data_IF_819348529458
#
_entry.id   IF_819348529458
#
_cell.length_a   1.000
_cell.length_b   1.000
_cell.length_c   1.000
_cell.angle_alpha   90.00
_cell.angle_beta   90.00
_cell.angle_gamma   90.00
#
_symmetry.space_group_name_H-M   'P 1'
#
loop_
_entity.id
_entity.type
_entity.pdbx_description
1 polymer ?
#
# COMPACT_ATOMS: atom_id res chain seq x y z
N UNK A 1 19.97 -21.18 -1.73
CA UNK A 1 20.49 -20.42 -2.35
C UNK A 1 20.09 -19.42 -3.76
N UNK A 2 18.57 -19.53 -3.37
CA UNK A 2 17.86 -18.61 -4.41
C UNK A 2 17.37 -17.14 -3.85
N UNK A 3 17.12 -17.13 -2.34
CA UNK A 3 16.48 -16.27 -1.69
C UNK A 3 17.52 -15.08 -1.94
N UNK A 4 19.23 -15.54 -1.56
CA UNK A 4 19.92 -14.09 -1.20
C UNK A 4 19.80 -13.64 -2.66
N UNK A 5 19.98 -14.27 -3.71
CA UNK A 5 19.97 -13.41 -5.45
C UNK A 5 18.59 -13.01 -5.63
N UNK A 6 17.52 -13.05 -4.60
CA UNK A 6 16.55 -12.43 -5.58
C UNK A 6 16.38 -11.13 -4.31
N UNK A 7 16.66 -10.90 -2.69
CA UNK A 7 16.92 -9.79 -2.12
C UNK A 7 17.76 -8.91 -2.77
N UNK A 8 18.95 -9.44 -3.27
CA UNK A 8 20.14 -8.72 -4.29
C UNK A 8 19.02 -8.14 -5.02
N UNK A 9 18.61 -8.65 -5.90
CA UNK A 9 17.60 -8.07 -7.45
C UNK A 9 16.39 -6.90 -6.53
N UNK A 10 15.62 -6.94 -5.91
CA UNK A 10 15.50 -6.10 -5.15
C UNK A 10 16.01 -4.91 -5.05
N UNK A 11 16.98 -4.79 -3.91
CA UNK A 11 17.71 -3.75 -3.80
C UNK A 11 18.48 -3.07 -4.86
N UNK A 12 18.80 -4.11 -6.13
CA UNK A 12 19.26 -3.13 -7.47
C UNK A 12 18.33 -2.40 -8.17
N UNK A 13 16.76 -2.89 -8.13
CA UNK A 13 15.81 -1.91 -8.78
C UNK A 13 15.06 -1.31 -8.24
N UNK A 14 15.38 -1.07 -7.04
CA UNK A 14 15.37 0.23 -5.78
C UNK A 14 16.06 1.09 -6.11
N UNK A 15 17.31 0.79 -6.08
CA UNK A 15 18.94 1.51 -6.59
C UNK A 15 18.41 2.50 -8.14
N UNK A 16 18.18 1.31 -9.06
CA UNK A 16 17.62 1.96 -10.32
C UNK A 16 16.77 2.78 -9.93
N UNK A 17 15.48 2.71 -9.47
CA UNK A 17 14.84 3.53 -9.56
C UNK A 17 14.66 4.91 -8.70
N UNK A 18 15.67 5.07 -7.68
CA UNK A 18 15.79 6.13 -7.18
C UNK A 18 17.01 6.54 -7.83
N UNK A 19 17.94 6.36 -8.78
CA UNK A 19 18.60 6.77 -9.68
C UNK A 19 17.61 7.80 -10.99
N UNK A 20 16.58 6.95 -11.12
CA UNK A 20 15.95 7.06 -12.52
C UNK A 20 14.93 8.35 -11.89
N UNK A 21 14.48 8.17 -11.01
CA UNK A 21 13.61 9.69 -9.86
C UNK A 21 14.97 10.59 -9.80
N UNK A 22 15.63 10.77 -10.01
CA UNK A 22 16.56 11.78 -10.17
C UNK A 22 17.81 12.06 -9.00
N UNK A 23 17.67 10.94 -8.56
CA UNK A 23 18.96 11.24 -7.32
C UNK A 23 20.29 10.73 -8.09
N UNK A 24 21.27 11.50 -8.12
CA UNK A 24 22.48 11.91 -7.97
C UNK A 24 23.18 10.20 -8.04
N UNK A 25 23.82 9.61 -9.10
CA UNK A 25 24.32 8.62 -9.37
C UNK A 25 25.61 8.50 -8.03
N UNK A 26 26.69 9.03 -7.79
CA UNK A 26 27.58 9.63 -6.98
C UNK A 26 27.03 9.55 -5.36
N UNK A 27 25.84 10.15 -4.65
CA UNK A 27 25.13 10.02 -3.67
C UNK A 27 24.91 8.32 -3.57
N UNK A 28 24.05 7.66 -4.78
CA UNK A 28 23.57 6.64 -4.66
C UNK A 28 24.89 5.25 -4.16
N UNK A 29 26.00 5.59 -4.93
CA UNK A 29 27.12 5.38 -4.89
C UNK A 29 27.44 5.05 -3.55
N UNK A 30 28.03 6.21 -2.88
CA UNK A 30 28.13 6.20 -1.34
C UNK A 30 27.16 5.39 -0.79
N UNK A 31 25.84 5.97 -0.65
CA UNK A 31 24.59 4.94 0.33
C UNK A 31 24.53 3.37 0.14
N UNK A 32 24.76 3.19 -1.33
CA UNK A 32 25.02 1.43 -1.03
C UNK A 32 26.34 0.80 -0.80
N UNK A 33 27.32 1.89 -0.76
CA UNK A 33 29.32 1.13 -0.90
C UNK A 33 29.15 0.71 -2.02
N UNK A 34 28.39 0.90 -3.23
CA UNK A 34 29.07 0.53 -4.35
C UNK A 34 29.50 1.62 -5.48
N UNK A 35 30.09 1.22 -6.01
CA UNK A 35 31.21 2.28 -8.05
C UNK A 35 29.98 2.58 -8.26
N UNK A 36 29.96 4.11 -8.55
CA UNK A 36 28.86 5.11 -9.96
C UNK A 36 28.53 3.87 -10.98
N UNK A 37 29.54 3.01 -11.72
CA UNK A 37 29.59 2.34 -12.63
C UNK A 37 28.50 0.93 -12.41
N UNK A 38 28.71 0.88 -11.36
CA UNK A 38 27.48 -0.70 -10.78
C UNK A 38 26.03 0.18 -10.99
N UNK A 39 25.75 1.25 -10.45
CA UNK A 39 24.73 1.78 -10.28
C UNK A 39 24.17 2.25 -11.88
N UNK A 40 24.90 2.74 -13.04
CA UNK A 40 24.75 3.21 -14.01
C UNK A 40 24.34 1.67 -14.82
N UNK A 41 25.05 0.26 -14.35
CA UNK A 41 24.68 -1.13 -14.90
C UNK A 41 22.91 -1.36 -14.33
N UNK A 42 22.87 -1.46 -13.29
CA UNK A 42 21.83 -1.96 -12.79
C UNK A 42 20.28 -0.39 -13.32
N UNK A 43 21.09 0.29 -13.55
CA UNK A 43 19.82 1.13 -14.41
C UNK A 43 19.47 0.82 -15.35
N UNK A 44 20.73 0.44 -16.33
CA UNK A 44 20.30 0.02 -18.00
C UNK A 44 19.92 -1.23 -17.58
N UNK A 45 20.10 -2.37 -16.95
CA UNK A 45 19.61 -4.35 -15.94
C UNK A 45 18.26 -3.49 -16.60
N UNK A 46 17.56 -2.35 -15.26
CA UNK A 46 15.97 -2.03 -15.40
C UNK A 46 15.60 -1.51 -15.97
N UNK A 47 16.55 -0.57 -16.73
CA UNK A 47 15.09 0.03 -18.11
C UNK A 47 15.23 -1.28 -19.29
N UNK A 48 15.77 -2.05 -19.40
CA UNK A 48 15.86 -3.24 -20.43
C UNK A 48 15.00 -4.57 -20.24
N UNK A 49 14.46 -4.54 -18.60
CA UNK A 49 13.64 -5.96 -17.78
C UNK A 49 12.03 -4.68 -18.24
N UNK A 50 12.34 -3.36 -17.85
CA UNK A 50 10.86 -2.85 -17.53
C UNK A 50 10.40 -1.30 -18.91
N UNK A 51 11.57 -1.46 -19.37
CA UNK A 51 11.10 -0.40 -20.75
C UNK A 51 11.93 1.21 -20.28
N UNK A 52 11.99 2.16 -21.11
CA UNK A 52 12.36 3.14 -20.86
C UNK A 52 11.97 4.22 -19.91
N UNK A 53 10.06 3.84 -20.08
CA UNK A 53 9.49 4.50 -19.43
C UNK A 53 9.13 4.15 -18.05
N UNK A 54 9.84 3.04 -17.64
CA UNK A 54 9.53 2.34 -16.37
C UNK A 54 9.36 2.91 -14.75
N UNK A 55 9.92 4.94 -14.58
CA UNK A 55 9.93 4.98 -13.72
C UNK A 55 8.74 6.28 -14.12
N UNK A 56 7.45 5.93 -13.26
CA UNK A 56 7.03 7.51 -13.27
C UNK A 56 7.49 8.61 -13.37
N UNK A 57 6.97 9.72 -14.17
CA UNK A 57 7.52 11.17 -14.19
C UNK A 57 6.89 12.01 -13.22
N UNK A 58 7.64 12.69 -12.66
CA UNK A 58 7.49 13.60 -11.78
C UNK A 58 5.79 14.30 -11.27
N UNK A 59 5.52 14.28 -12.36
CA UNK A 59 3.89 14.78 -12.50
C UNK A 59 3.36 13.73 -12.08
N UNK A 60 3.48 11.97 -12.31
CA UNK A 60 2.61 11.37 -12.10
C UNK A 60 2.93 10.76 -10.65
N UNK A 61 4.11 11.09 -10.14
CA UNK A 61 4.20 10.77 -8.70
C UNK A 61 3.50 11.91 -8.09
N UNK A 62 3.59 12.76 -8.12
CA UNK A 62 2.97 14.24 -7.58
C UNK A 62 1.34 14.10 -7.66
N UNK A 63 0.77 13.33 -8.64
CA UNK A 63 -1.06 13.06 -8.79
C UNK A 63 -1.19 11.81 -8.59
N UNK A 64 -0.08 10.81 -8.29
CA UNK A 64 -0.64 9.93 -7.05
C UNK A 64 -0.13 9.75 -6.00
N UNK A 65 0.37 10.88 -5.06
CA UNK A 65 0.43 11.09 -3.82
C UNK A 65 -0.37 11.76 -3.74
N UNK A 66 -1.14 12.74 -4.27
CA UNK A 66 -2.35 13.65 -3.91
C UNK A 66 -3.66 12.95 -3.88
N UNK A 67 -3.64 11.62 -4.82
CA UNK A 67 -4.96 10.40 -5.02
C UNK A 67 -4.82 9.20 -3.95
N UNK A 68 -3.41 9.12 -3.34
CA UNK A 68 -3.20 8.67 -2.36
C UNK A 68 -3.76 9.34 -0.57
N UNK A 69 -3.28 10.68 -0.77
CA UNK A 69 -3.70 11.45 0.55
C UNK A 69 -4.96 11.71 0.53
N UNK A 70 -5.65 11.71 -0.57
CA UNK A 70 -6.98 11.66 -0.90
C UNK A 70 -7.90 10.57 0.12
N UNK A 71 -7.28 9.57 -0.70
CA UNK A 71 -8.00 8.12 0.10
C UNK A 71 -7.60 8.27 1.15
N UNK A 72 -6.49 8.49 1.59
CA UNK A 72 -6.20 8.46 3.14
C UNK A 72 -7.11 9.34 3.90
N UNK A 73 -8.10 10.20 3.33
CA UNK A 73 -8.69 11.19 4.32
C UNK A 73 -10.17 10.19 4.40
N UNK A 74 -10.45 10.22 2.83
CA UNK A 74 -12.13 9.72 2.39
C UNK A 74 -11.73 8.00 3.49
N UNK A 75 -10.66 7.16 3.67
CA UNK A 75 -10.50 6.02 4.81
C UNK A 75 -10.85 6.45 6.54
N UNK A 76 -10.48 7.39 6.68
CA UNK A 76 -10.23 8.44 7.74
C UNK A 76 -11.89 8.47 8.16
N UNK A 77 -12.11 9.22 7.58
CA UNK A 77 -14.02 9.54 8.02
C UNK A 77 -14.35 8.60 7.54
N UNK A 78 -14.42 7.55 6.66
CA UNK A 78 -14.95 6.53 6.82
C UNK A 78 -14.74 5.34 8.39
N UNK A 79 -13.92 4.99 8.70
CA UNK A 79 -13.36 4.92 9.90
C UNK A 79 -14.11 5.30 11.35
N UNK A 80 -14.42 6.73 11.15
CA UNK A 80 -15.01 7.61 12.25
C UNK A 80 -16.60 7.16 11.98
N UNK A 81 -17.29 7.73 10.96
CA UNK A 81 -18.60 7.33 10.74
C UNK A 81 -19.10 5.76 10.91
N UNK A 82 -17.95 4.80 10.96
CA UNK A 82 -17.99 3.51 11.44
C UNK A 82 -18.19 3.36 13.07
N UNK A 83 -17.24 3.70 13.72
CA UNK A 83 -17.18 3.59 14.86
C UNK A 83 -18.14 5.10 15.38
N UNK A 84 -18.79 5.72 15.36
CA UNK A 84 -20.11 6.68 15.78
C UNK A 84 -21.51 5.21 15.70
N UNK A 85 -20.96 4.78 14.43
CA UNK A 85 -22.50 3.75 13.79
C UNK A 85 -22.30 2.35 14.87
N UNK A 86 -21.24 1.96 15.18
CA UNK A 86 -20.93 0.69 16.07
C UNK A 86 -21.50 1.28 17.53
N UNK A 87 -21.08 2.77 17.68
CA UNK A 87 -21.08 3.18 19.67
C UNK A 87 -22.39 2.54 19.44
N UNK A 88 -23.54 3.38 18.60
CA UNK A 88 -25.40 3.56 18.10
C UNK A 88 -25.66 2.35 18.19
N UNK A 89 -25.07 1.33 17.48
CA UNK A 89 -25.62 0.14 17.55
C UNK A 89 -25.72 -0.56 19.09
N UNK A 90 -24.52 -0.32 19.73
CA UNK A 90 -24.34 -1.25 20.87
C UNK A 90 -25.30 -0.26 22.15
N UNK A 91 -25.31 0.83 21.88
CA UNK A 91 -26.27 1.39 22.90
C UNK A 91 -27.86 0.51 22.54
N UNK A 92 -28.26 0.58 21.73
CA UNK A 92 -29.21 0.48 20.70
C UNK A 92 -29.21 -1.29 21.24
N UNK A 93 -28.65 -2.34 21.21
CA UNK A 93 -28.23 -3.50 21.78
C UNK A 93 -28.47 -3.63 23.13
N UNK A 94 -27.48 -2.66 23.98
CA UNK A 94 -28.43 -2.65 25.34
C UNK A 94 -29.70 -2.04 25.90
N UNK A 95 -30.89 -1.39 24.95
CA UNK A 95 -31.66 -1.19 25.29
C UNK A 95 -32.96 -2.22 25.07
N UNK A 96 -32.51 -2.63 23.89
CA UNK A 96 -33.82 -4.20 23.48
C UNK A 96 -32.73 -4.93 24.45
N UNK A 97 -31.88 -5.19 25.56
CA UNK A 97 -31.49 -6.33 26.17
C UNK A 97 -32.05 -6.38 27.56
N UNK A 98 -32.39 -4.52 27.91
CA UNK A 98 -32.87 -3.92 28.91
C UNK A 98 -34.60 -4.11 29.13
N UNK A 99 -35.30 -3.99 27.54
CA UNK A 99 -36.53 -4.23 27.54
C UNK A 99 -37.37 -5.24 27.44
N UNK A 100 -36.56 -5.77 26.76
CA UNK A 100 -36.21 -7.44 26.05
C UNK A 100 -35.31 -8.47 26.72
N UNK A 101 -35.66 -9.60 27.76
CA UNK A 101 -33.64 -10.31 28.26
C UNK A 101 -33.74 -11.07 27.17
N UNK A 102 -34.99 -11.77 26.49
CA UNK A 102 -34.91 -12.89 25.80
C UNK A 102 -34.92 -12.31 24.44
N UNK A 103 -34.08 -11.33 23.52
CA UNK A 103 -33.74 -11.06 22.63
C UNK A 103 -32.37 -11.62 22.69
N UNK A 104 -32.51 -12.54 20.92
CA UNK A 104 -31.49 -12.73 20.52
C UNK A 104 -30.41 -11.89 19.97
N UNK A 105 -29.41 -11.77 20.63
CA UNK A 105 -28.29 -11.18 19.80
C UNK A 105 -27.34 -12.14 18.95
N UNK A 106 -28.57 -12.29 17.69
CA UNK A 106 -26.97 -13.25 17.00
C UNK A 106 -26.33 -12.75 15.96
N UNK A 107 -24.81 -12.76 16.67
CA UNK A 107 -23.36 -12.07 16.46
C UNK A 107 -22.92 -12.65 15.09
N UNK A 108 -23.55 -13.74 14.37
CA UNK A 108 -23.06 -14.10 13.54
C UNK A 108 -23.74 -14.45 12.53
N UNK A 109 -23.41 -12.79 11.32
CA UNK A 109 -24.01 -13.24 10.37
C UNK A 109 -23.12 -12.31 9.33
N UNK A 110 -21.37 -12.42 9.57
CA UNK A 110 -20.61 -11.91 8.77
C UNK A 110 -19.73 -13.27 8.20
N UNK A 111 -20.56 -14.27 7.68
CA UNK A 111 -19.56 -15.07 7.00
C UNK A 111 -21.05 -16.01 6.35
N UNK A 112 -21.41 -14.89 5.11
CA UNK A 112 -22.08 -15.27 4.07
C UNK A 112 -21.51 -14.82 2.49
N UNK A 113 -20.03 -15.22 2.24
CA UNK A 113 -19.71 -15.43 0.92
C UNK A 113 -20.48 -15.08 0.26
N UNK A 114 -19.97 -13.85 -0.90
CA UNK A 114 -20.08 -14.00 -2.17
C UNK A 114 -19.57 -15.15 -2.87
N UNK A 115 -20.36 -16.03 -3.86
CA UNK A 115 -20.75 -16.73 -4.09
C UNK A 115 -22.04 -17.23 -5.05
N UNK A 116 -22.32 -16.55 -5.70
CA UNK A 116 -23.21 -16.57 -7.51
C UNK A 116 -23.61 -15.50 -8.11
N UNK A 117 -23.67 -14.78 -8.97
CA UNK A 117 -23.52 -15.55 -10.29
C UNK A 117 -22.89 -15.80 -11.11
N UNK A 118 -23.14 -17.25 -11.99
CA UNK A 118 -22.50 -17.34 -13.27
C UNK A 118 -23.68 -16.50 -14.35
#
# INVERSE_FOLDING_TARGET
MRQRNNAFKEVRYKVAQEALAGIKVGVLARKYEVSPKTIRNWVKEFQETFGDDAVPTIDERLNESKRLAEMEEKYNRALKALGEKELENEVLRELVKKVNPAWKTDSTSHRRSSGRDT
#
